data_IF_805517772486
#
_entry.id   IF_805517772486
#
_cell.length_a   1.000
_cell.length_b   1.000
_cell.length_c   1.000
_cell.angle_alpha   90.00
_cell.angle_beta   90.00
_cell.angle_gamma   90.00
#
_symmetry.space_group_name_H-M   'P 1'
#
loop_
_entity.id
_entity.type
_entity.pdbx_description
1 polymer ?
#
# COMPACT_ATOMS: atom_id res chain seq x y z
N UNK A 1 -26.89 20.99 2.75
CA UNK A 1 -27.34 19.89 2.90
C UNK A 1 -27.15 19.60 4.42
N UNK A 2 -27.93 19.70 5.20
CA UNK A 2 -27.92 19.55 6.53
C UNK A 2 -28.16 18.46 6.84
N UNK A 3 -26.98 17.92 7.89
CA UNK A 3 -26.32 16.12 8.08
C UNK A 3 -27.20 16.09 9.57
N UNK A 4 -27.83 14.93 9.83
CA UNK A 4 -28.68 15.12 10.72
C UNK A 4 -27.33 14.59 11.96
N UNK A 5 -27.39 15.26 13.05
CA UNK A 5 -26.94 15.03 14.24
C UNK A 5 -26.44 13.87 14.40
N UNK A 6 -27.30 12.88 14.38
CA UNK A 6 -27.13 11.41 15.09
C UNK A 6 -26.73 10.26 13.86
N UNK A 7 -26.61 11.28 12.23
CA UNK A 7 -25.66 10.67 11.91
C UNK A 7 -24.63 9.72 11.95
N UNK A 8 -24.09 8.26 11.52
CA UNK A 8 -22.74 7.79 11.94
C UNK A 8 -21.53 8.92 11.10
N UNK A 9 -20.33 9.03 11.65
CA UNK A 9 -19.33 9.49 11.16
C UNK A 9 -18.69 8.86 9.89
N UNK A 10 -19.56 8.72 8.59
CA UNK A 10 -18.39 8.27 7.45
C UNK A 10 -17.04 8.56 7.57
N UNK A 11 -16.18 7.21 7.57
CA UNK A 11 -14.99 7.38 7.21
C UNK A 11 -14.51 6.67 5.42
N UNK A 12 -13.80 7.51 5.21
CA UNK A 12 -13.18 7.03 3.64
C UNK A 12 -11.79 5.93 3.98
N UNK A 13 -12.21 4.96 3.38
CA UNK A 13 -11.11 4.20 3.04
C UNK A 13 -9.63 5.02 2.20
N UNK A 14 -8.55 4.19 2.63
CA UNK A 14 -7.48 4.82 2.14
C UNK A 14 -6.31 3.44 2.38
N UNK A 15 -5.52 3.85 1.14
CA UNK A 15 -4.24 2.66 1.13
C UNK A 15 -2.98 3.88 1.63
N UNK A 16 -2.14 3.29 2.41
CA UNK A 16 -0.99 4.23 3.71
C UNK A 16 -0.07 3.17 2.89
N UNK A 17 0.95 3.44 2.49
CA UNK A 17 2.28 3.23 2.06
C UNK A 17 3.34 4.44 3.42
N UNK A 18 3.82 3.17 4.18
CA UNK A 18 4.72 3.24 5.11
C UNK A 18 6.39 3.42 4.90
N UNK A 19 6.97 4.31 4.90
CA UNK A 19 8.74 4.17 4.31
C UNK A 19 9.65 4.77 5.55
N UNK A 20 10.20 4.09 6.68
CA UNK A 20 10.94 4.60 7.44
C UNK A 20 12.10 5.75 7.19
N UNK A 21 12.28 5.68 5.64
CA UNK A 21 13.16 7.05 5.07
C UNK A 21 12.47 7.57 4.43
N UNK A 22 11.14 7.72 4.45
CA UNK A 22 10.51 9.20 4.02
C UNK A 22 9.04 9.25 4.52
N UNK A 23 9.39 10.15 5.81
CA UNK A 23 8.10 10.75 6.46
C UNK A 23 7.00 11.53 6.27
N UNK A 24 7.34 11.20 4.73
CA UNK A 24 5.53 11.75 3.92
C UNK A 24 5.51 10.19 3.51
N UNK A 25 4.63 9.89 4.39
CA UNK A 25 3.95 8.28 4.20
C UNK A 25 2.79 8.65 2.26
N UNK A 26 2.73 7.86 1.69
CA UNK A 26 1.66 8.09 0.74
C UNK A 26 0.98 7.56 0.93
N UNK A 27 -0.16 8.48 1.13
CA UNK A 27 -1.90 8.48 1.64
C UNK A 27 -3.00 8.73 0.35
N UNK A 28 -3.29 7.29 0.20
CA UNK A 28 -4.19 7.54 -0.97
C UNK A 28 -5.82 6.73 -0.47
N UNK A 29 -6.46 8.36 -0.64
CA UNK A 29 -7.92 8.06 -0.04
C UNK A 29 -8.69 7.56 -1.11
N UNK A 30 -9.46 6.93 -1.07
CA UNK A 30 -10.90 6.47 -1.78
C UNK A 30 -11.78 7.70 -1.49
N UNK A 31 -12.32 7.57 -3.29
CA UNK A 31 -13.67 8.19 -3.22
C UNK A 31 -14.17 7.46 -2.84
N UNK A 32 -14.58 6.27 -3.40
CA UNK A 32 -15.61 5.21 -2.17
C UNK A 32 -14.83 4.08 -2.02
N UNK A 33 -15.65 3.64 -1.07
CA UNK A 33 -15.07 2.56 0.09
C UNK A 33 -15.46 0.88 -0.90
N UNK A 34 -13.76 0.17 -0.91
CA UNK A 34 -14.36 -0.58 -1.74
C UNK A 34 -15.39 -1.81 -1.44
N UNK A 35 -16.08 -2.41 -2.65
CA UNK A 35 -17.29 -2.94 -2.48
C UNK A 35 -16.91 -4.44 -2.17
N UNK A 36 -15.80 -4.93 -2.18
CA UNK A 36 -15.12 -6.39 -1.62
C UNK A 36 -13.19 -6.21 -1.53
N UNK A 37 -13.20 -6.66 -0.05
CA UNK A 37 -12.01 -6.75 0.39
C UNK A 37 -12.01 -7.73 0.91
N UNK A 38 -10.92 -8.73 0.86
CA UNK A 38 -10.82 -10.30 1.39
C UNK A 38 -9.41 -10.28 2.10
N UNK A 39 -9.46 -10.17 3.64
CA UNK A 39 -8.33 -10.58 4.42
C UNK A 39 -8.08 -11.97 4.60
N UNK A 40 -6.80 -12.91 3.84
CA UNK A 40 -6.32 -14.12 4.33
C UNK A 40 -5.17 -14.32 5.11
N UNK A 41 -4.66 -14.75 6.18
CA UNK A 41 -3.96 -15.17 7.13
C UNK A 41 -3.43 -16.62 6.88
N UNK A 42 -1.76 -16.75 6.41
CA UNK A 42 -1.65 -17.97 6.46
C UNK A 42 -0.81 -18.59 7.86
N UNK A 43 -0.83 -19.19 8.46
CA UNK A 43 0.08 -19.25 9.59
C UNK A 43 1.01 -20.07 9.39
N UNK A 44 2.34 -19.46 9.47
CA UNK A 44 3.58 -19.78 9.52
C UNK A 44 3.85 -21.10 10.25
N UNK A 45 3.92 -22.46 10.17
CA UNK A 45 4.24 -23.69 10.90
C UNK A 45 5.44 -24.72 10.92
N UNK A 46 6.17 -25.11 11.69
CA UNK A 46 7.68 -25.61 11.79
C UNK A 46 7.27 -26.93 11.48
N UNK A 47 6.53 -27.67 10.28
CA UNK A 47 6.60 -28.71 10.44
C UNK A 47 6.06 -29.66 9.15
N UNK A 48 7.07 -29.66 8.01
CA UNK A 48 7.54 -30.65 6.50
C UNK A 48 7.58 -31.94 7.20
N UNK A 49 8.56 -31.91 8.21
CA UNK A 49 9.21 -33.11 8.36
C UNK A 49 9.89 -33.61 9.53
N UNK A 50 9.08 -33.34 10.65
CA UNK A 50 9.81 -33.41 11.90
C UNK A 50 8.77 -34.01 12.99
N UNK A 51 9.35 -34.80 13.69
CA UNK A 51 8.27 -35.59 14.73
C UNK A 51 7.34 -35.47 14.99
N UNK A 52 6.09 -36.20 15.30
CA UNK A 52 4.52 -36.04 15.53
C UNK A 52 4.67 -35.10 16.89
N UNK A 53 5.40 -34.12 17.53
CA UNK A 53 5.49 -33.86 19.00
C UNK A 53 5.48 -32.06 18.49
N UNK A 54 5.57 -31.51 17.18
CA UNK A 54 5.89 -30.46 16.75
C UNK A 54 4.92 -29.63 15.59
N UNK A 55 3.66 -30.51 15.10
CA UNK A 55 2.79 -30.17 14.66
C UNK A 55 1.93 -28.76 15.12
N UNK A 56 1.87 -28.19 16.21
CA UNK A 56 1.38 -27.00 16.69
C UNK A 56 2.26 -25.89 17.08
N UNK A 57 3.61 -25.80 16.42
CA UNK A 57 4.25 -25.09 16.55
C UNK A 57 4.34 -24.01 15.63
N UNK A 58 3.73 -22.69 16.04
CA UNK A 58 3.92 -21.64 15.01
C UNK A 58 5.44 -20.66 14.81
N UNK A 59 6.48 -20.51 14.01
CA UNK A 59 7.33 -20.35 13.21
C UNK A 59 7.81 -18.92 13.40
N UNK A 60 6.52 -18.13 13.35
CA UNK A 60 6.26 -16.79 13.01
C UNK A 60 5.10 -16.00 13.22
N UNK A 61 4.77 -14.97 12.86
CA UNK A 61 3.53 -14.03 12.68
C UNK A 61 3.39 -14.90 11.59
N UNK A 62 1.67 -14.98 11.40
CA UNK A 62 1.10 -15.32 9.69
C UNK A 62 1.13 -14.64 8.23
N UNK A 63 1.50 -14.92 7.92
CA UNK A 63 1.80 -14.33 5.94
C UNK A 63 0.21 -13.89 5.95
N UNK A 64 -0.07 -12.47 6.21
CA UNK A 64 -1.19 -11.33 5.55
C UNK A 64 -0.95 -10.59 4.28
N UNK A 65 -2.34 -11.60 3.75
CA UNK A 65 -2.75 -11.04 1.90
C UNK A 65 -3.42 -10.22 2.31
N UNK A 66 -4.11 -9.19 1.91
CA UNK A 66 -5.55 -8.33 1.90
C UNK A 66 -5.37 -7.77 0.20
N UNK A 67 -6.24 -8.34 0.00
CA UNK A 67 -7.18 -8.29 -1.72
C UNK A 67 -8.22 -7.75 -1.63
N UNK A 68 -8.00 -6.35 -2.67
CA UNK A 68 -9.11 -5.30 -3.02
C UNK A 68 -9.68 -5.89 -4.17
N UNK A 69 -10.77 -6.26 -4.60
CA UNK A 69 -11.00 -7.09 -6.01
C UNK A 69 -11.89 -5.81 -6.26
N UNK A 70 -12.81 -4.69 -6.15
CA UNK A 70 -13.65 -3.80 -6.97
C UNK A 70 -13.68 -2.14 -5.94
N UNK A 71 -12.62 -1.93 -6.87
CA UNK A 71 -11.90 -0.26 -6.13
C UNK A 71 -12.31 0.30 -7.29
N UNK A 72 -13.36 1.47 -6.89
CA UNK A 72 -13.31 2.62 -8.16
C UNK A 72 -12.34 3.57 -7.87
N UNK A 73 -12.03 4.16 -8.84
CA UNK A 73 -11.07 5.44 -9.08
C UNK A 73 -11.88 6.89 -9.61
N UNK A 74 -12.54 7.62 -9.11
CA UNK A 74 -12.90 8.32 -9.42
C UNK A 74 -12.89 10.30 -9.37
N UNK A 75 -12.88 11.19 -9.55
CA UNK A 75 -12.87 12.27 -9.32
C UNK A 75 -14.26 13.09 -9.44
N UNK A 76 -15.63 12.59 -9.76
CA UNK A 76 -16.34 13.04 -10.14
C UNK A 76 -16.92 14.34 -9.10
N UNK A 77 -17.37 13.83 -7.46
CA UNK A 77 -17.49 14.82 -6.44
C UNK A 77 -16.52 15.76 -6.79
N UNK A 78 -14.82 15.48 -6.83
CA UNK A 78 -13.70 16.39 -6.47
C UNK A 78 -13.92 17.65 -7.50
N UNK A 79 -15.18 17.07 -8.81
CA UNK A 79 -14.95 18.26 -10.00
C UNK A 79 -16.13 18.98 -9.90
N UNK A 80 -16.92 18.40 -9.10
CA UNK A 80 -18.24 19.16 -8.51
C UNK A 80 -17.88 20.33 -7.55
N UNK A 81 -17.08 20.07 -6.99
CA UNK A 81 -16.92 21.30 -5.78
C UNK A 81 -15.27 21.75 -6.31
N UNK A 82 -15.25 21.89 -7.96
CA UNK A 82 -14.34 22.53 -8.42
C UNK A 82 -12.74 23.13 -7.60
N UNK A 83 -12.36 21.19 -7.10
CA UNK A 83 -11.20 21.47 -6.37
C UNK A 83 -9.69 21.14 -7.30
N UNK A 84 -9.02 22.56 -7.30
CA UNK A 84 -8.48 22.91 -7.97
C UNK A 84 -7.54 21.68 -8.76
N UNK A 85 -6.85 20.61 -8.07
CA UNK A 85 -6.01 19.02 -8.45
C UNK A 85 -6.95 18.31 -8.78
N UNK A 86 -8.20 18.26 -8.99
CA UNK A 86 -8.65 17.44 -9.78
C UNK A 86 -9.20 18.11 -11.20
N UNK A 87 -9.85 19.33 -10.79
CA UNK A 87 -9.91 20.10 -12.48
C UNK A 87 -8.69 20.04 -13.22
N UNK A 88 -7.51 20.26 -12.89
CA UNK A 88 -5.98 20.66 -13.31
C UNK A 88 -5.52 19.01 -14.10
N UNK A 89 -6.01 18.27 -12.92
CA UNK A 89 -5.25 16.84 -13.40
C UNK A 89 -6.04 15.35 -13.17
N UNK A 90 -7.46 15.53 -12.61
CA UNK A 90 -7.95 14.51 -12.97
C UNK A 90 -7.65 13.49 -11.68
N UNK A 91 -7.62 12.11 -12.22
CA UNK A 91 -7.63 10.92 -11.23
C UNK A 91 -5.92 10.83 -11.67
N UNK A 92 -5.33 11.76 -12.15
CA UNK A 92 -4.02 11.33 -12.25
C UNK A 92 -3.18 11.02 -11.15
N UNK A 93 -2.81 12.08 -10.14
CA UNK A 93 -2.06 11.60 -8.44
C UNK A 93 -2.36 10.57 -8.29
N UNK A 94 -3.71 10.57 -8.12
CA UNK A 94 -4.01 8.75 -6.88
C UNK A 94 -3.45 7.65 -7.74
N UNK A 95 -3.51 7.57 -9.25
CA UNK A 95 -2.77 6.42 -9.56
C UNK A 95 -1.27 6.23 -9.68
N UNK A 96 -0.53 7.85 -9.84
CA UNK A 96 1.17 7.64 -9.78
C UNK A 96 0.87 7.51 -8.30
N UNK A 97 0.38 7.84 -7.47
CA UNK A 97 0.65 7.53 -6.13
C UNK A 97 0.60 5.84 -5.96
N UNK A 98 -0.36 5.11 -6.59
CA UNK A 98 -0.27 3.47 -6.53
C UNK A 98 0.91 2.90 -7.49
N UNK A 99 1.23 3.26 -8.43
CA UNK A 99 2.41 3.13 -9.01
C UNK A 99 3.54 3.27 -7.88
N UNK A 100 3.86 4.32 -7.54
CA UNK A 100 5.01 4.92 -6.63
C UNK A 100 4.94 3.74 -5.42
N UNK A 101 4.05 2.88 -5.13
CA UNK A 101 3.82 1.85 -4.07
C UNK A 101 5.16 0.67 -4.78
N UNK A 102 5.16 0.50 -5.87
CA UNK A 102 5.91 -0.64 -6.83
C UNK A 102 7.08 -0.21 -6.92
N UNK A 103 7.24 0.79 -7.47
CA UNK A 103 8.58 1.68 -7.78
C UNK A 103 9.42 1.40 -6.72
N UNK A 104 10.85 1.13 -7.19
CA UNK A 104 12.13 1.43 -6.35
C UNK A 104 12.51 2.76 -6.51
N UNK A 105 12.59 3.52 -4.99
CA UNK A 105 12.90 4.83 -5.06
C UNK A 105 14.23 5.26 -5.97
N UNK A 106 14.16 6.52 -6.78
CA UNK A 106 15.32 6.86 -7.77
C UNK A 106 16.34 7.02 -7.28
N UNK A 107 16.61 7.54 -6.34
CA UNK A 107 17.99 7.67 -5.33
C UNK A 107 18.68 6.18 -4.65
N UNK A 108 18.10 5.56 -4.34
CA UNK A 108 18.59 3.98 -4.41
C UNK A 108 19.03 3.60 -6.02
N UNK A 109 18.41 3.54 -7.33
CA UNK A 109 18.60 3.15 -7.97
C UNK A 109 19.91 3.85 -8.74
N UNK A 110 19.76 5.26 -8.59
CA UNK A 110 21.14 5.90 -8.91
C UNK A 110 22.37 5.52 -8.10
N UNK A 111 22.00 5.42 -6.56
CA UNK A 111 23.29 4.96 -5.27
C UNK A 111 23.93 3.60 -5.95
N UNK A 112 23.08 2.52 -6.43
CA UNK A 112 23.30 1.14 -7.02
C UNK A 112 24.14 1.31 -8.35
N UNK A 113 23.83 2.44 -9.26
CA UNK A 113 24.25 2.64 -10.16
C UNK A 113 25.87 3.07 -9.94
N UNK A 114 26.33 3.97 -9.21
CA UNK A 114 27.47 4.66 -9.02
C UNK A 114 28.21 3.55 -7.89
N UNK A 115 27.96 2.31 -7.02
CA UNK A 115 28.61 1.37 -6.69
C UNK A 115 28.41 0.47 -7.86
N UNK A 116 28.17 -0.01 -8.67
CA UNK A 116 28.44 -0.41 -9.98
C UNK A 116 29.62 -0.02 -10.38
N UNK A 117 29.23 1.23 -10.80
CA UNK A 117 30.20 1.74 -11.77
C UNK A 117 31.77 1.79 -10.74
N UNK A 118 31.98 1.41 -9.47
CA UNK A 118 32.94 1.49 -8.08
C UNK A 118 33.26 0.10 -8.44
N UNK A 119 32.33 -1.09 -8.96
CA UNK A 119 32.87 -2.10 -8.92
C UNK A 119 32.76 -2.98 -7.84
N UNK A 120 31.74 -2.20 -6.71
CA UNK A 120 31.05 -3.20 -5.97
C UNK A 120 30.02 -4.07 -6.45
N UNK A 121 30.31 -5.53 -5.99
CA UNK A 121 29.22 -6.47 -6.68
C UNK A 121 28.04 -6.73 -5.94
N UNK A 122 27.95 -6.23 -4.90
CA UNK A 122 26.79 -6.81 -4.16
C UNK A 122 25.97 -5.68 -3.49
N UNK A 123 25.30 -5.30 -4.68
CA UNK A 123 23.71 -4.58 -4.92
C UNK A 123 22.63 -4.51 -3.98
N UNK A 124 21.76 -3.97 -2.90
CA UNK A 124 20.64 -4.73 -1.72
C UNK A 124 19.47 -4.44 -2.48
N UNK A 125 18.87 -4.95 -3.13
CA UNK A 125 17.83 -4.97 -3.47
C UNK A 125 16.67 -3.84 -3.01
N UNK A 126 16.48 -2.97 -3.45
CA UNK A 126 15.30 -2.05 -2.85
C UNK A 126 13.88 -2.80 -2.19
N UNK A 127 14.17 -2.22 -0.83
CA UNK A 127 12.65 -2.97 -0.17
C UNK A 127 11.26 -2.21 -0.62
N UNK A 128 10.15 -2.80 -0.71
CA UNK A 128 9.13 -1.70 -1.01
C UNK A 128 8.75 -0.77 0.21
N UNK A 129 7.53 -0.06 0.38
CA UNK A 129 7.21 0.38 1.15
C UNK A 129 6.05 -0.15 1.77
N UNK A 130 6.06 -0.62 3.36
CA UNK A 130 5.18 -1.12 4.25
C UNK A 130 3.47 -0.02 3.70
N UNK A 131 2.57 -1.28 3.13
CA UNK A 131 1.30 -1.06 2.60
C UNK A 131 0.61 -1.76 3.42
N UNK A 132 -0.71 -0.66 3.88
CA UNK A 132 -1.78 -1.11 4.89
C UNK A 132 -2.76 -0.46 3.99
#
# INVERSE_FOLDING_TARGET
MTTFPGSPKLAKGAIIGIDPLNPLASVIIFQYNPKSLTRKLDAQTTGEDGARSEVLRLSGPPAETITISELEIDAADQLEQAQATAVGMGIYPQLSALEMLIYPKSALVIANTVLLAAGTIEVVPPEAPFTL
#
